data_IF_965622715979
#
_entry.id   IF_965622715979
#
_cell.length_a   1.000
_cell.length_b   1.000
_cell.length_c   1.000
_cell.angle_alpha   90.00
_cell.angle_beta   90.00
_cell.angle_gamma   90.00
#
_symmetry.space_group_name_H-M   'P 1'
#
loop_
_entity.id
_entity.type
_entity.pdbx_description
1 polymer ?
#
# COMPACT_ATOMS: atom_id res chain seq x y z
N UNK A 1 9.19 17.54 -7.71
CA UNK A 1 10.21 16.71 -7.75
C UNK A 1 10.26 16.38 -6.62
N UNK A 2 9.91 15.58 -5.86
CA UNK A 2 9.86 14.51 -4.28
C UNK A 2 10.70 13.35 -4.42
N UNK A 3 11.84 12.91 -3.68
CA UNK A 3 12.55 12.21 -3.98
C UNK A 3 11.82 10.74 -4.05
N UNK A 4 11.96 9.89 -5.11
CA UNK A 4 11.49 8.66 -5.28
C UNK A 4 12.37 7.99 -5.03
N UNK A 5 12.21 6.81 -3.96
CA UNK A 5 12.96 5.72 -3.72
C UNK A 5 12.14 4.48 -4.11
N UNK A 6 12.58 3.62 -3.75
CA UNK A 6 11.50 1.93 -4.63
C UNK A 6 10.76 1.37 -3.12
N UNK A 7 10.53 1.77 -2.09
CA UNK A 7 9.73 1.62 -1.08
C UNK A 7 8.67 2.15 -1.31
N UNK A 8 7.41 1.91 -0.41
CA UNK A 8 6.02 2.44 -0.81
C UNK A 8 5.84 3.97 0.07
N UNK A 9 6.51 4.47 0.75
CA UNK A 9 6.18 5.73 1.17
C UNK A 9 7.87 7.07 0.74
N UNK A 10 8.21 6.35 -0.40
CA UNK A 10 9.35 7.05 -0.52
C UNK A 10 9.35 8.16 -1.91
N UNK A 11 7.71 8.46 -1.50
CA UNK A 11 7.02 9.35 -2.71
C UNK A 11 6.07 10.15 -2.07
N UNK A 12 5.64 11.54 -2.73
CA UNK A 12 4.35 11.89 -2.40
C UNK A 12 3.37 12.31 -1.96
N UNK A 13 2.65 10.66 -2.79
CA UNK A 13 1.28 10.42 -2.84
C UNK A 13 1.29 9.89 -1.27
N UNK A 14 2.19 8.64 -1.16
CA UNK A 14 2.46 7.94 0.33
C UNK A 14 2.56 8.83 0.73
N UNK A 15 3.15 9.60 1.16
CA UNK A 15 3.37 11.09 2.30
C UNK A 15 1.93 11.63 2.61
N UNK A 16 1.14 12.13 1.61
CA UNK A 16 -0.20 12.41 0.95
C UNK A 16 -1.60 11.37 2.41
N UNK A 17 -1.04 10.43 1.78
CA UNK A 17 -1.83 9.58 1.97
C UNK A 17 -1.85 9.19 3.96
N UNK A 18 -0.73 9.51 4.30
CA UNK A 18 -0.22 9.20 5.74
C UNK A 18 -1.60 10.46 6.33
N UNK A 19 -1.72 11.62 5.88
CA UNK A 19 -2.60 12.29 6.74
C UNK A 19 -4.43 12.18 6.39
N UNK A 20 -4.05 11.53 4.80
CA UNK A 20 -5.47 11.33 4.60
C UNK A 20 -6.40 10.38 5.79
N UNK A 21 -5.19 9.22 6.37
CA UNK A 21 -5.36 8.11 7.34
C UNK A 21 -5.75 8.50 8.52
N UNK A 22 -4.79 10.08 9.06
CA UNK A 22 -5.39 10.49 10.13
C UNK A 22 -6.99 11.02 10.06
N UNK A 23 -7.32 11.60 9.37
CA UNK A 23 -8.36 12.48 9.12
C UNK A 23 -9.82 11.36 8.93
N UNK A 24 -9.47 9.96 7.72
CA UNK A 24 -10.13 9.31 6.97
C UNK A 24 -10.42 7.62 8.25
N UNK A 25 -9.84 7.99 8.84
CA UNK A 25 -9.05 7.01 9.78
C UNK A 25 -9.30 5.00 8.85
N UNK A 26 -9.84 4.12 10.04
CA UNK A 26 -10.07 2.69 9.29
C UNK A 26 -10.07 2.97 7.50
N UNK A 27 -11.60 3.54 7.54
CA UNK A 27 -12.45 3.36 6.57
C UNK A 27 -11.56 4.50 4.71
N UNK A 28 -10.02 5.01 5.16
CA UNK A 28 -9.67 5.48 4.37
C UNK A 28 -8.57 4.40 3.60
N UNK A 29 -8.01 3.49 4.36
CA UNK A 29 -7.33 2.53 4.38
C UNK A 29 -8.02 1.14 3.51
N UNK A 30 -8.70 1.07 4.16
CA UNK A 30 -10.34 -0.23 3.50
C UNK A 30 -10.65 0.70 2.02
N UNK A 31 -10.93 1.88 2.16
CA UNK A 31 -11.34 2.52 0.76
C UNK A 31 -10.09 2.38 -0.45
N UNK A 32 -9.06 2.67 -0.33
CA UNK A 32 -8.06 2.40 -0.89
C UNK A 32 -8.02 1.33 -1.72
N UNK A 33 -7.92 -0.23 -0.32
CA UNK A 33 -7.74 -1.26 -1.37
C UNK A 33 -8.89 -2.00 -2.34
N UNK A 34 -10.23 -1.26 -1.87
CA UNK A 34 -10.92 -1.92 -2.12
C UNK A 34 -11.32 -1.41 -3.75
N UNK A 35 -10.67 -0.03 -3.88
CA UNK A 35 -10.93 1.13 -4.92
C UNK A 35 -10.25 -0.04 -5.92
N UNK A 36 -9.01 -0.36 -5.35
CA UNK A 36 -7.99 -1.42 -6.70
C UNK A 36 -9.09 -2.62 -6.90
N UNK A 37 -9.51 -3.31 -5.91
CA UNK A 37 -10.33 -4.36 -5.99
C UNK A 37 -11.73 -4.05 -7.29
N UNK A 38 -12.55 -3.34 -7.17
CA UNK A 38 -13.28 -2.85 -8.07
C UNK A 38 -13.00 -1.94 -9.32
N UNK A 39 -11.64 -2.00 -9.56
CA UNK A 39 -11.36 -1.78 -10.99
C UNK A 39 -11.26 -3.26 -11.92
N UNK A 40 -12.03 -2.79 -12.68
CA UNK A 40 -12.31 -4.21 -13.93
C UNK A 40 -11.03 -4.92 -14.41
N UNK A 41 -11.50 -5.85 -14.67
CA UNK A 41 -9.65 -6.62 -14.52
C UNK A 41 -8.91 -6.05 -15.64
N UNK A 42 -9.43 -5.85 -16.39
CA UNK A 42 -8.24 -5.15 -18.21
C UNK A 42 -8.07 -3.83 -18.20
N UNK A 43 -8.85 -2.85 -17.29
CA UNK A 43 -8.67 -1.58 -16.95
C UNK A 43 -7.24 -1.33 -16.37
N UNK A 44 -7.33 -0.07 -16.50
CA UNK A 44 -6.01 0.26 -16.42
C UNK A 44 -5.81 0.98 -14.75
N UNK A 45 -5.08 0.89 -14.17
CA UNK A 45 -4.53 1.29 -12.82
C UNK A 45 -4.03 2.35 -12.45
N UNK A 46 -4.30 3.86 -12.30
CA UNK A 46 -3.71 5.00 -12.11
C UNK A 46 -2.44 4.69 -10.87
N UNK A 47 -1.54 5.62 -11.36
CA UNK A 47 -0.27 5.80 -10.55
C UNK A 47 -0.21 5.76 -9.50
N UNK A 48 -1.59 6.76 -8.70
CA UNK A 48 -1.92 7.36 -7.44
C UNK A 48 -2.15 6.23 -6.78
N UNK A 49 -4.08 5.83 -7.48
CA UNK A 49 -4.16 5.07 -6.54
C UNK A 49 -3.44 3.78 -6.66
N UNK A 50 -2.75 3.27 -7.48
CA UNK A 50 -1.77 1.81 -6.70
C UNK A 50 -0.96 2.38 -5.90
N UNK A 51 -0.53 3.72 -5.63
CA UNK A 51 0.33 3.85 -4.43
C UNK A 51 -0.45 3.99 -3.21
N UNK A 52 -1.30 4.93 -3.05
CA UNK A 52 -2.45 5.20 -1.73
C UNK A 52 -2.57 3.44 -1.55
N UNK A 53 -3.07 2.43 -2.42
CA UNK A 53 -2.83 0.80 -2.03
C UNK A 53 -2.23 0.16 -1.37
N UNK A 54 -0.74 0.55 -1.85
CA UNK A 54 0.19 -0.12 -1.55
C UNK A 54 0.56 0.68 0.15
N UNK A 55 0.58 1.77 0.09
CA UNK A 55 0.49 2.39 1.53
C UNK A 55 -0.24 1.93 2.30
N UNK A 56 -1.81 1.70 1.99
CA UNK A 56 -2.50 1.23 3.12
C UNK A 56 -2.22 -0.10 3.41
N UNK A 57 -1.61 -0.83 2.78
CA UNK A 57 -1.61 -2.24 2.89
C UNK A 57 -0.43 -2.31 3.51
N UNK A 58 0.51 -1.31 4.06
CA UNK A 58 1.50 -1.01 4.90
C UNK A 58 1.39 -0.89 6.15
N UNK A 59 -0.23 -0.11 6.30
CA UNK A 59 -0.79 0.07 8.06
C UNK A 59 -1.09 -1.61 7.96
N UNK A 60 -1.71 -2.41 7.36
CA UNK A 60 -1.76 -3.58 7.32
C UNK A 60 -0.71 -4.66 7.89
N UNK A 61 0.07 -4.46 6.89
CA UNK A 61 1.43 -5.29 7.69
C UNK A 61 2.33 -4.56 8.88
N UNK A 62 2.11 -3.00 9.73
CA UNK A 62 2.42 -2.91 10.63
C UNK A 62 1.18 -3.31 11.60
N UNK A 63 0.18 -2.91 11.52
CA UNK A 63 -1.07 -3.67 12.15
C UNK A 63 -0.57 -5.33 13.00
N UNK A 64 0.27 -6.04 11.95
CA UNK A 64 0.73 -7.49 11.97
C UNK A 64 2.23 -7.10 12.74
N UNK A 65 2.74 -6.61 13.68
CA UNK A 65 3.98 -5.94 14.14
C UNK A 65 5.04 -6.80 12.70
N UNK A 66 4.43 -6.26 11.23
CA UNK A 66 5.57 -6.41 10.51
C UNK A 66 5.89 -4.94 9.47
N UNK A 67 6.02 -4.17 10.68
CA UNK A 67 6.39 -3.29 9.79
C UNK A 67 7.63 -3.06 8.49
N UNK A 68 7.32 -2.19 7.82
CA UNK A 68 8.28 -1.66 6.94
C UNK A 68 9.52 -0.50 8.00
N UNK A 69 10.91 -1.11 6.98
CA UNK A 69 12.02 -0.23 7.91
C UNK A 69 11.50 1.63 8.05
N UNK A 70 10.79 2.07 6.41
CA UNK A 70 10.97 3.30 6.19
C UNK A 70 8.78 3.89 6.24
N UNK A 71 8.55 2.99 7.11
CA UNK A 71 7.18 3.53 7.61
C UNK A 71 7.41 4.74 8.30
N UNK A 72 6.60 5.21 8.00
CA UNK A 72 6.48 7.33 8.88
C UNK A 72 5.92 7.17 10.39
N UNK A 73 6.98 7.35 11.00
CA UNK A 73 7.01 7.53 12.25
C UNK A 73 5.90 7.92 12.72
N UNK A 74 5.28 9.26 12.00
CA UNK A 74 4.01 9.95 12.90
C UNK A 74 2.56 9.11 12.70
N UNK A 75 2.96 7.90 11.62
CA UNK A 75 1.91 6.98 11.76
C UNK A 75 1.87 5.42 12.56
N UNK A 76 2.98 5.59 13.11
CA UNK A 76 3.31 4.06 14.37
C UNK A 76 2.18 4.31 15.33
N UNK A 77 1.82 5.45 15.67
CA UNK A 77 1.12 5.16 16.93
C UNK A 77 -0.55 5.40 16.92
N UNK A 78 -0.86 5.79 15.29
CA UNK A 78 -2.04 5.57 14.81
C UNK A 78 -2.56 4.31 14.48
N UNK A 79 -0.98 3.04 14.13
CA UNK A 79 -1.48 2.27 13.97
C UNK A 79 -1.65 1.19 15.40
N UNK A 80 -1.07 1.72 16.17
CA UNK A 80 -1.09 0.96 17.23
C UNK A 80 -2.29 1.12 17.90
N UNK A 81 -3.24 2.75 18.08
CA UNK A 81 -3.58 2.54 18.69
C UNK A 81 -5.33 1.89 17.81
N UNK A 82 -4.89 2.04 16.62
CA UNK A 82 -5.96 0.80 15.69
C UNK A 82 -5.72 -0.83 15.61
N UNK A 83 -4.75 -0.66 15.89
CA UNK A 83 -4.35 -2.85 15.44
C UNK A 83 -5.66 -3.28 15.62
N UNK A 84 -6.18 -3.43 16.65
CA UNK A 84 -7.23 -4.60 17.17
C UNK A 84 -8.10 -4.37 16.20
N UNK A 85 -9.07 -3.19 15.44
CA UNK A 85 -9.71 -2.89 14.35
C UNK A 85 -9.20 -3.68 13.34
N UNK A 86 -8.12 -2.92 13.05
CA UNK A 86 -7.54 -3.33 11.59
C UNK A 86 -7.14 -5.51 11.56
N UNK A 87 -7.13 -5.55 12.46
CA UNK A 87 -6.70 -7.16 12.13
C UNK A 87 -8.38 -7.85 12.29
N UNK A 88 -9.31 -7.04 13.15
CA UNK A 88 -10.61 -7.86 12.38
C UNK A 88 -11.71 -7.69 11.31
N UNK A 89 -10.50 -7.08 10.37
CA UNK A 89 -11.30 -6.39 9.09
C UNK A 89 -11.39 -7.81 8.29
N UNK A 90 -12.52 -7.95 8.40
CA UNK A 90 -12.60 -9.44 7.33
C UNK A 90 -12.33 -9.62 6.23
N UNK A 91 -11.30 -10.35 6.13
CA UNK A 91 -10.34 -10.74 4.61
C UNK A 91 -9.55 -9.79 3.91
N UNK A 92 -9.40 -9.07 5.02
CA UNK A 92 -8.12 -7.87 4.84
C UNK A 92 -6.98 -8.50 4.31
N UNK A 93 -6.46 -9.25 4.18
CA UNK A 93 -5.14 -10.12 3.87
C UNK A 93 -5.67 -10.30 2.66
N UNK A 94 -7.07 -11.32 2.22
CA UNK A 94 -7.48 -11.54 0.72
C UNK A 94 -7.45 -10.28 0.11
N UNK A 95 -7.69 -9.74 0.38
CA UNK A 95 -8.04 -8.40 -0.42
C UNK A 95 -6.81 -7.41 -0.64
N UNK A 96 -5.89 -7.43 0.08
CA UNK A 96 -4.65 -6.87 -0.11
C UNK A 96 -3.92 -7.62 -0.69
N UNK A 97 -3.42 -8.90 -0.80
CA UNK A 97 -3.08 -9.68 -2.15
C UNK A 97 -3.74 -9.72 -3.22
N UNK A 98 -4.86 -9.66 -3.56
CA UNK A 98 -5.41 -9.12 -4.84
C UNK A 98 -5.10 -7.63 -5.25
N UNK A 99 -5.30 -6.95 -4.48
CA UNK A 99 -4.66 -5.46 -4.66
C UNK A 99 -3.10 -5.35 -5.75
N UNK A 100 -2.41 -6.12 -4.67
CA UNK A 100 -0.97 -6.28 -4.97
C UNK A 100 -0.39 -6.61 -6.54
N UNK A 101 -0.96 -8.09 -6.23
CA UNK A 101 -1.22 -8.33 -7.74
C UNK A 101 -1.73 -7.90 -8.75
N UNK A 102 -3.16 -7.35 -8.32
CA UNK A 102 -3.91 -6.07 -9.52
C UNK A 102 -2.22 -5.10 -10.34
N UNK A 103 -1.96 -4.48 -9.31
CA UNK A 103 -0.80 -3.43 -9.23
C UNK A 103 -0.08 -3.87 -10.17
N UNK A 104 0.68 -5.56 -9.84
CA UNK A 104 2.38 -5.68 -10.59
C UNK A 104 1.44 -6.14 -12.01
N UNK A 105 0.05 -6.48 -12.17
CA UNK A 105 -0.16 -6.83 -13.68
C UNK A 105 -0.54 -5.58 -14.70
N UNK A 106 -1.36 -4.53 -14.35
CA UNK A 106 -1.82 -3.25 -15.13
C UNK A 106 -1.84 -2.16 -14.98
N UNK A 107 -0.88 -1.67 -14.33
CA UNK A 107 -0.84 -0.26 -13.39
C UNK A 107 -0.06 0.60 -14.55
N UNK A 108 -0.07 2.13 -14.06
CA UNK A 108 0.64 3.00 -14.56
C UNK A 108 2.04 2.84 -13.79
N UNK A 109 1.97 2.89 -12.27
CA UNK A 109 2.97 2.58 -11.46
C UNK A 109 3.70 1.53 -11.83
N UNK A 110 3.61 0.23 -12.61
CA UNK A 110 4.38 -0.63 -12.75
C UNK A 110 4.99 -0.27 -13.89
N UNK A 111 4.51 0.53 -14.59
CA UNK A 111 5.01 0.86 -16.45
C UNK A 111 5.98 2.04 -16.01
N UNK A 112 5.75 3.03 -15.19
CA UNK A 112 6.39 4.23 -14.40
C UNK A 112 7.65 3.30 -13.92
N UNK A 113 7.99 2.34 -12.92
CA UNK A 113 8.93 1.24 -12.60
C UNK A 113 9.50 0.83 -13.96
N UNK A 114 9.48 0.09 -14.39
CA UNK A 114 9.64 -0.31 -15.95
C UNK A 114 10.47 0.22 -16.33
N UNK A 115 10.16 1.43 -16.41
CA UNK A 115 10.92 2.41 -17.38
C UNK A 115 12.36 2.18 -16.28
N UNK A 116 12.54 2.56 -15.66
CA UNK A 116 14.29 2.31 -14.36
C UNK A 116 14.63 1.22 -14.23
N UNK A 117 15.57 1.62 -13.81
CA UNK A 117 16.98 0.13 -13.34
C UNK A 117 16.45 -0.43 -12.04
N UNK A 118 15.86 0.35 -11.28
CA UNK A 118 15.24 -0.40 -9.89
C UNK A 118 13.38 -1.16 -10.04
N UNK A 119 13.52 -1.50 -11.17
CA UNK A 119 11.79 -2.08 -11.19
C UNK A 119 11.98 -3.41 -10.51
N UNK A 120 13.22 -4.44 -10.76
CA UNK A 120 13.37 -5.24 -9.82
C UNK A 120 13.66 -4.99 -8.37
N UNK A 121 13.70 -3.97 -7.62
CA UNK A 121 13.65 -3.17 -6.58
C UNK A 121 12.28 -3.45 -5.83
N UNK A 122 11.61 -2.29 -6.80
CA UNK A 122 10.15 -2.16 -6.67
C UNK A 122 9.36 -3.72 -6.66
N UNK A 123 9.45 -4.61 -7.13
CA UNK A 123 8.77 -5.89 -7.53
C UNK A 123 9.11 -6.25 -5.96
N UNK A 124 10.58 -6.45 -5.62
CA UNK A 124 10.92 -7.15 -4.23
C UNK A 124 10.06 -6.50 -3.23
N UNK A 125 9.70 -5.45 -2.98
CA UNK A 125 9.42 -4.53 -1.77
C UNK A 125 7.66 -4.96 -2.10
N UNK A 126 7.17 -5.33 -3.21
CA UNK A 126 5.71 -5.34 -3.51
C UNK A 126 5.65 -7.00 -2.77
N UNK A 127 6.83 -7.86 -2.92
CA UNK A 127 6.57 -9.21 -2.77
C UNK A 127 7.06 -9.49 -1.34
N UNK A 128 7.79 -8.71 -0.46
CA UNK A 128 7.87 -8.56 0.67
C UNK A 128 6.74 -8.13 1.58
N UNK A 129 6.16 -6.84 1.25
CA UNK A 129 4.71 -6.30 1.56
C UNK A 129 3.90 -7.30 1.33
N UNK A 130 3.72 -8.72 0.63
CA UNK A 130 2.62 -9.41 0.13
C UNK A 130 3.33 -10.68 1.19
N UNK A 131 4.36 -10.71 1.27
CA UNK A 131 4.82 -11.94 2.53
C UNK A 131 4.29 -11.62 3.85
N UNK A 132 4.93 -10.22 4.18
CA UNK A 132 4.34 -9.93 5.56
C UNK A 132 3.02 -9.45 5.98
N UNK A 133 1.67 -9.59 5.14
CA UNK A 133 0.65 -9.59 5.41
C UNK A 133 -0.10 -10.98 5.61
N UNK A 134 0.38 -11.81 5.33
CA UNK A 134 0.31 -13.63 4.63
C UNK A 134 0.58 -14.41 5.77
N UNK A 135 1.73 -13.51 6.84
CA UNK A 135 2.61 -14.22 7.89
C UNK A 135 1.62 -14.10 9.01
#
# INVERSE_FOLDING_TARGET
MGAWGHTNFDNDTAQDFVGDVEEGGIDRIVSAIDVINSIEEEAYVDADLATEALAAIEYIATAKDRMAEDFPEDAEDWVTAHKAQLLTLRGIVAKSQKAIDRIKHNSELKELWEETEDFEKWNNVLDDLNTRISS
#
